data_IF_574389570270
#
_entry.id   IF_574389570270
#
_cell.length_a   1.000
_cell.length_b   1.000
_cell.length_c   1.000
_cell.angle_alpha   90.00
_cell.angle_beta   90.00
_cell.angle_gamma   90.00
#
_symmetry.space_group_name_H-M   'P 1'
#
loop_
_entity.id
_entity.type
_entity.pdbx_description
1 polymer ?
#
# COMPACT_ATOMS: atom_id res chain seq x y z
N UNK A 1 -7.33 -11.02 13.20
CA UNK A 1 -7.59 -12.00 13.36
C UNK A 1 -7.32 -12.38 15.07
N UNK A 2 -7.91 -12.57 15.70
CA UNK A 2 -7.50 -13.12 17.56
C UNK A 2 -6.56 -14.18 17.11
N UNK A 3 -4.81 -14.12 18.31
CA UNK A 3 -4.51 -15.42 18.13
C UNK A 3 -4.64 -15.82 19.80
N UNK A 4 -4.78 -17.38 19.33
CA UNK A 4 -4.95 -18.21 20.71
C UNK A 4 -3.57 -17.98 21.59
N UNK A 5 -2.08 -18.12 21.04
CA UNK A 5 -1.09 -17.90 21.79
C UNK A 5 -0.70 -16.32 22.17
N UNK A 6 0.11 -16.35 23.72
CA UNK A 6 -0.07 -14.56 24.12
C UNK A 6 1.41 -14.22 23.46
N UNK A 7 1.78 -14.42 22.27
CA UNK A 7 2.83 -13.86 21.63
C UNK A 7 2.78 -12.65 20.89
N UNK A 8 1.66 -11.93 20.96
CA UNK A 8 1.35 -10.79 19.71
C UNK A 8 2.18 -9.74 20.71
N UNK A 9 1.82 -8.18 19.61
CA UNK A 9 2.72 -7.37 20.12
C UNK A 9 1.57 -6.41 21.25
N UNK A 10 0.15 -6.98 20.72
CA UNK A 10 -0.51 -6.51 21.71
C UNK A 10 -0.03 -6.52 23.65
N UNK A 11 0.56 -7.68 23.42
CA UNK A 11 0.98 -7.60 25.44
C UNK A 11 2.75 -6.20 25.21
N UNK A 12 2.36 -5.35 24.51
CA UNK A 12 3.72 -4.77 24.45
C UNK A 12 3.63 -3.33 24.52
N UNK A 13 2.12 -2.96 24.22
CA UNK A 13 1.33 -1.91 24.56
C UNK A 13 1.13 -0.83 25.44
N UNK A 14 1.25 -1.67 27.30
CA UNK A 14 1.52 -1.27 28.20
C UNK A 14 2.79 -0.16 28.58
N UNK A 15 2.27 0.65 29.45
CA UNK A 15 3.89 1.73 29.81
C UNK A 15 5.01 1.58 30.12
N UNK A 16 5.04 -0.02 30.70
CA UNK A 16 6.59 -0.35 31.50
C UNK A 16 7.37 -0.78 29.98
N UNK A 17 6.24 -1.64 29.48
CA UNK A 17 6.53 -2.30 28.05
C UNK A 17 7.18 -1.49 26.98
N UNK A 18 6.39 -0.19 26.77
CA UNK A 18 7.36 0.84 26.08
C UNK A 18 8.22 1.59 26.33
N UNK A 19 8.43 1.67 27.64
CA UNK A 19 9.76 2.37 28.33
C UNK A 19 11.12 1.19 28.17
N UNK A 20 10.77 -0.15 28.30
CA UNK A 20 11.35 -0.91 28.12
C UNK A 20 12.29 -1.05 27.16
N UNK A 21 11.37 -1.01 25.69
CA UNK A 21 11.79 -1.06 24.20
C UNK A 21 12.29 0.00 24.20
N UNK A 22 11.79 1.45 24.41
CA UNK A 22 12.63 2.90 24.59
C UNK A 22 14.05 2.81 24.68
N UNK A 23 14.51 2.41 25.89
CA UNK A 23 15.22 2.38 26.61
C UNK A 23 16.36 1.36 25.62
N UNK A 24 16.00 0.12 25.84
CA UNK A 24 17.06 -0.80 24.67
C UNK A 24 17.42 -0.17 23.51
N UNK A 25 16.37 0.55 22.42
CA UNK A 25 16.58 1.19 21.02
C UNK A 25 17.25 2.25 21.47
N UNK A 26 17.34 2.87 22.90
CA UNK A 26 18.62 4.13 23.08
C UNK A 26 19.61 3.72 23.43
N UNK A 27 19.88 2.82 23.81
CA UNK A 27 21.16 2.43 24.53
C UNK A 27 21.55 0.89 23.27
N UNK A 28 21.24 0.50 23.10
CA UNK A 28 21.91 -1.03 21.91
C UNK A 28 21.07 -0.76 20.25
N UNK A 29 20.21 0.18 19.91
CA UNK A 29 19.89 0.15 18.71
C UNK A 29 19.29 -0.80 18.18
N UNK A 30 18.22 -1.42 19.14
CA UNK A 30 18.11 -3.29 18.94
C UNK A 30 16.86 -3.16 19.59
N UNK A 31 15.86 -4.47 19.25
CA UNK A 31 15.08 -5.15 19.76
C UNK A 31 13.45 -4.39 18.87
N UNK A 32 12.41 -4.10 19.42
CA UNK A 32 10.74 -4.00 19.25
C UNK A 32 11.18 -2.10 18.68
N UNK A 33 11.88 -1.27 19.31
CA UNK A 33 11.84 -0.40 19.15
C UNK A 33 12.57 -0.16 17.75
N UNK A 34 13.31 -1.02 17.40
CA UNK A 34 14.51 -0.88 15.68
C UNK A 34 13.55 -1.25 14.79
N UNK A 35 12.77 -2.10 14.84
CA UNK A 35 11.66 -2.45 13.75
C UNK A 35 10.31 -1.39 13.50
N UNK A 36 10.13 -1.84 12.01
CA UNK A 36 8.63 -1.14 11.84
C UNK A 36 7.28 -2.13 11.89
N UNK A 37 7.35 -3.17 12.63
CA UNK A 37 6.81 -4.09 12.69
C UNK A 37 5.90 -4.74 11.61
N UNK A 38 5.74 -4.86 10.58
CA UNK A 38 5.39 -4.85 9.35
C UNK A 38 7.13 -6.70 9.30
N UNK A 39 6.34 -7.39 10.01
CA UNK A 39 7.76 -8.58 9.68
C UNK A 39 7.69 -9.48 8.53
N UNK A 40 6.55 -9.47 7.50
CA UNK A 40 6.58 -9.81 5.99
C UNK A 40 5.88 -9.05 4.99
N UNK A 41 5.86 -9.31 4.17
CA UNK A 41 4.88 -8.90 3.02
C UNK A 41 5.06 -10.08 1.89
N UNK A 42 3.82 -10.23 1.01
CA UNK A 42 3.46 -10.97 -0.05
C UNK A 42 3.23 -10.09 -1.04
N UNK A 43 3.36 -10.61 -2.57
CA UNK A 43 2.57 -10.04 -3.69
C UNK A 43 2.24 -11.21 -4.20
N UNK A 44 0.93 -11.20 -4.46
CA UNK A 44 0.66 -12.09 -5.47
C UNK A 44 -0.77 -11.95 -6.31
N UNK A 45 -1.14 -12.58 -7.16
CA UNK A 45 -2.20 -12.37 -8.01
C UNK A 45 -3.10 -12.44 -7.88
N UNK A 46 -4.16 -12.14 -7.81
CA UNK A 46 -5.39 -11.85 -7.77
C UNK A 46 -6.19 -13.04 -8.70
N UNK A 47 -5.95 -13.80 -9.44
CA UNK A 47 -6.27 -14.67 -10.56
C UNK A 47 -5.44 -14.94 -11.45
N UNK A 48 -5.74 -16.14 -12.07
CA UNK A 48 -4.92 -16.05 -13.69
C UNK A 48 -5.14 -15.59 -14.55
N UNK A 49 -4.28 -15.14 -15.44
CA UNK A 49 -4.51 -14.16 -16.38
C UNK A 49 -4.32 -12.92 -15.92
N UNK A 50 -3.30 -12.68 -15.02
CA UNK A 50 -2.60 -11.45 -14.20
C UNK A 50 -1.19 -11.35 -14.38
N UNK A 51 -0.52 -10.89 -15.26
CA UNK A 51 0.79 -11.14 -15.73
C UNK A 51 1.60 -10.70 -14.39
N UNK A 52 1.29 -9.50 -13.79
CA UNK A 52 2.26 -9.53 -12.54
C UNK A 52 1.15 -9.48 -11.11
N UNK A 53 2.13 -9.82 -9.92
CA UNK A 53 1.12 -9.91 -9.03
C UNK A 53 0.57 -8.04 -8.84
N UNK A 54 -0.78 -8.12 -8.42
CA UNK A 54 -1.71 -7.28 -8.41
C UNK A 54 -2.45 -6.97 -7.13
N UNK A 55 -1.73 -7.90 -5.89
CA UNK A 55 -1.89 -7.47 -4.73
C UNK A 55 -1.28 -7.75 -3.69
N UNK A 56 -0.87 -6.82 -2.71
CA UNK A 56 0.05 -6.87 -1.68
C UNK A 56 -0.97 -7.14 -0.37
N UNK A 57 0.36 -7.91 0.57
CA UNK A 57 0.06 -7.98 1.98
C UNK A 57 0.81 -7.48 2.57
N UNK A 58 0.71 -6.79 3.97
CA UNK A 58 1.57 -6.68 4.95
C UNK A 58 1.35 -7.49 6.04
N UNK A 59 1.92 -8.25 7.21
CA UNK A 59 1.36 -8.49 8.07
C UNK A 59 1.95 -8.17 9.65
N UNK A 60 1.17 -8.02 10.52
CA UNK A 60 1.48 -7.25 11.58
C UNK A 60 1.21 -8.32 12.83
N UNK A 61 2.36 -8.90 13.51
CA UNK A 61 1.89 -9.91 14.59
C UNK A 61 1.30 -9.03 15.46
N UNK A 62 0.18 -7.86 15.40
CA UNK A 62 -0.87 -7.41 16.52
C UNK A 62 -1.58 -7.35 15.50
N UNK A 63 -2.67 -6.90 16.80
CA UNK A 63 -4.11 -6.36 16.43
C UNK A 63 -4.33 -4.57 16.87
N UNK A 64 -4.10 -4.02 16.34
CA UNK A 64 -4.05 -2.68 16.81
C UNK A 64 -4.81 -1.59 15.98
N UNK A 65 -5.49 -0.44 16.77
CA UNK A 65 -5.77 0.20 16.13
C UNK A 65 -5.01 2.15 15.31
N UNK A 66 -5.47 2.48 14.18
CA UNK A 66 -4.95 3.63 14.00
C UNK A 66 -4.22 4.53 14.89
N UNK A 67 -5.21 4.71 16.35
CA UNK A 67 -4.49 5.67 17.49
C UNK A 67 -3.33 4.88 18.24
N UNK A 68 -3.15 3.46 17.72
CA UNK A 68 -2.03 2.39 18.55
C UNK A 68 -2.39 1.59 19.66
N UNK A 69 -3.75 1.83 19.48
CA UNK A 69 -4.30 1.19 20.81
C UNK A 69 -4.51 -0.58 20.27
N UNK A 70 -4.98 -0.98 21.40
CA UNK A 70 -5.13 -2.45 20.68
C UNK A 70 -6.48 -2.24 20.12
N UNK A 71 -6.94 -3.35 19.22
CA UNK A 71 -8.07 -3.44 18.42
C UNK A 71 -9.61 -4.15 19.16
N UNK A 72 -9.11 -4.78 20.15
CA UNK A 72 -9.95 -6.08 21.41
C UNK A 72 -8.89 -5.96 22.50
N UNK A 73 -9.29 -6.54 23.28
CA UNK A 73 -8.99 -7.34 24.83
C UNK A 73 -8.22 -8.59 24.55
N UNK A 74 -7.41 -8.32 24.38
CA UNK A 74 -6.41 -9.98 23.93
C UNK A 74 -5.33 -10.00 22.58
N UNK A 75 -4.82 -10.88 22.55
CA UNK A 75 -3.56 -11.29 21.78
C UNK A 75 -4.64 -11.74 19.93
N UNK A 76 -3.70 -10.83 19.16
CA UNK A 76 -4.23 -10.56 17.55
C UNK A 76 -3.09 -10.74 16.80
N UNK A 77 -2.98 -10.60 15.31
CA UNK A 77 -2.46 -10.22 14.56
C UNK A 77 -3.65 -9.73 13.67
N UNK A 78 -3.07 -8.72 11.97
CA UNK A 78 -3.58 -8.23 11.20
C UNK A 78 -2.86 -8.64 9.63
N UNK A 79 -3.58 -8.13 8.67
CA UNK A 79 -2.90 -8.17 7.46
C UNK A 79 -3.45 -7.03 7.09
N UNK A 80 -2.79 -5.94 6.51
CA UNK A 80 -3.26 -5.32 5.60
C UNK A 80 -2.83 -5.82 4.23
N UNK A 81 -4.23 -5.10 3.25
CA UNK A 81 -4.18 -6.42 2.14
C UNK A 81 -4.67 -5.25 1.01
N UNK A 82 -4.13 -4.68 -0.19
CA UNK A 82 -4.56 -4.18 -0.58
C UNK A 82 -4.19 -4.30 -2.84
N UNK A 83 -5.50 -4.02 -3.04
CA UNK A 83 -5.19 -4.03 -4.93
C UNK A 83 -4.39 -3.25 -5.41
N UNK A 84 -3.47 -3.51 -6.10
CA UNK A 84 -2.23 -2.92 -6.27
C UNK A 84 -2.26 -1.27 -7.11
N UNK A 85 -3.32 -1.68 -8.14
CA UNK A 85 -3.43 -0.61 -9.33
C UNK A 85 -5.14 -0.33 -9.26
N UNK A 86 -5.80 0.07 -8.42
CA UNK A 86 -6.65 0.80 -8.66
C UNK A 86 -7.43 1.52 -10.15
N UNK A 87 -8.44 1.02 -10.56
CA UNK A 87 -8.69 2.10 -11.77
C UNK A 87 -9.67 3.14 -11.49
N UNK A 88 -10.26 3.32 -10.09
CA UNK A 88 -11.13 4.50 -9.66
C UNK A 88 -9.98 5.53 -9.69
N UNK A 89 -10.33 6.91 -10.07
CA UNK A 89 -10.02 7.99 -10.22
C UNK A 89 -10.44 9.14 -9.31
N UNK A 90 -9.36 10.06 -8.57
CA UNK A 90 -9.93 10.79 -7.65
C UNK A 90 -9.54 12.13 -8.49
N UNK A 91 -8.97 13.49 -7.51
CA UNK A 91 -8.87 14.80 -8.15
C UNK A 91 -8.44 15.68 -6.93
N UNK A 92 -7.31 16.69 -7.36
CA UNK A 92 -6.75 17.88 -6.21
C UNK A 92 -7.22 19.14 -6.98
N UNK A 93 -8.43 19.96 -6.51
CA UNK A 93 -8.82 20.88 -7.15
C UNK A 93 -8.26 22.18 -5.87
N UNK A 94 -7.51 23.20 -6.41
CA UNK A 94 -7.56 24.56 -5.72
C UNK A 94 -9.51 25.14 -5.17
N UNK A 95 -8.63 25.46 -3.86
CA UNK A 95 -10.21 26.17 -3.47
C UNK A 95 -10.08 27.93 -3.45
N UNK A 96 -8.96 28.46 -3.67
CA UNK A 96 -8.99 29.84 -3.36
C UNK A 96 -7.31 30.01 -3.49
N UNK A 97 -7.66 31.79 -4.29
CA UNK A 97 -5.98 32.36 -4.45
C UNK A 97 -5.40 32.26 -3.31
N UNK A 98 -6.07 32.14 -1.86
CA UNK A 98 -4.88 32.07 -0.60
C UNK A 98 -4.58 30.40 -0.57
N UNK A 99 -2.82 30.69 -1.14
CA UNK A 99 -1.99 29.40 -0.53
C UNK A 99 -2.52 28.72 0.52
N UNK A 100 -2.32 29.43 1.72
CA UNK A 100 -2.24 28.98 2.97
C UNK A 100 -3.87 28.00 2.84
N UNK A 101 -5.16 28.16 2.15
CA UNK A 101 -6.07 27.59 2.32
C UNK A 101 -6.07 25.90 1.47
N UNK A 102 -6.00 24.49 2.25
CA UNK A 102 -5.79 23.57 1.62
C UNK A 102 -7.10 23.49 0.37
N UNK A 103 -6.00 22.40 -0.53
CA UNK A 103 -6.65 22.27 -1.82
C UNK A 103 -7.96 21.10 -1.33
N UNK A 104 -9.19 20.77 -2.44
CA UNK A 104 -9.95 20.07 -2.35
C UNK A 104 -9.58 18.87 -2.98
N UNK A 105 -9.20 17.77 -2.03
CA UNK A 105 -8.47 16.05 -2.23
C UNK A 105 -9.89 15.11 -2.36
N UNK A 106 -10.74 14.77 -3.30
CA UNK A 106 -11.54 13.54 -3.42
C UNK A 106 -10.52 12.41 -3.84
N UNK A 107 -10.61 11.59 -3.21
CA UNK A 107 -9.99 9.94 -3.45
C UNK A 107 -10.71 9.33 -4.60
N UNK A 108 -12.11 9.38 -4.66
CA UNK A 108 -13.22 8.37 -5.31
C UNK A 108 -13.27 7.20 -5.26
N UNK A 109 -12.44 6.52 -4.30
CA UNK A 109 -12.18 5.27 -3.92
C UNK A 109 -13.73 4.04 -4.79
N UNK A 110 -13.09 3.35 -5.14
CA UNK A 110 -14.30 2.16 -5.03
C UNK A 110 -15.70 2.43 -6.38
N UNK A 111 -15.05 3.52 -7.51
CA UNK A 111 -15.82 3.84 -8.27
C UNK A 111 -15.65 3.27 -9.39
N UNK A 112 -14.79 2.17 -9.24
CA UNK A 112 -14.89 0.82 -10.61
C UNK A 112 -15.17 -0.15 -10.06
N UNK A 113 -15.70 -1.16 -11.07
CA UNK A 113 -15.85 -2.28 -10.56
C UNK A 113 -14.63 -3.49 -10.43
N UNK A 114 -13.50 -3.08 -11.67
CA UNK A 114 -12.47 -4.16 -11.14
C UNK A 114 -11.74 -3.48 -9.85
N UNK A 115 -12.16 -2.11 -9.16
CA UNK A 115 -11.49 -2.17 -7.96
C UNK A 115 -12.11 -3.11 -6.47
N UNK A 116 -13.49 -3.35 -6.72
CA UNK A 116 -14.20 -3.71 -5.85
C UNK A 116 -13.86 -5.22 -5.69
N UNK A 117 -14.18 -5.68 -7.17
CA UNK A 117 -13.61 -6.98 -7.34
C UNK A 117 -12.29 -7.48 -6.84
N UNK A 118 -11.65 -6.71 -6.77
CA UNK A 118 -10.23 -6.75 -6.36
C UNK A 118 -10.20 -6.55 -4.49
N UNK A 119 -10.81 -6.22 -4.16
CA UNK A 119 -11.15 -6.00 -2.95
C UNK A 119 -11.77 -7.53 -2.26
N UNK A 120 -13.13 -8.00 -2.84
CA UNK A 120 -13.45 -9.57 -2.75
C UNK A 120 -12.13 -10.32 -3.00
N UNK A 121 -11.10 -10.34 -4.27
CA UNK A 121 -10.22 -11.13 -4.23
C UNK A 121 -9.49 -11.31 -3.00
N UNK A 122 -8.66 -9.53 -2.59
CA UNK A 122 -7.99 -9.74 -0.97
C UNK A 122 -8.78 -9.97 -0.02
N UNK A 123 -10.03 -9.86 0.27
CA UNK A 123 -10.87 -10.80 1.69
C UNK A 123 -10.75 -12.49 1.76
N UNK A 124 -11.04 -12.86 0.03
CA UNK A 124 -10.94 -14.23 0.01
C UNK A 124 -10.18 -14.72 0.15
N UNK A 125 -8.71 -14.11 -0.46
CA UNK A 125 -7.18 -14.36 -0.81
C UNK A 125 -6.89 -15.00 0.62
N UNK A 126 -7.10 -13.71 1.71
CA UNK A 126 -6.77 -13.72 2.50
C UNK A 126 -7.00 -14.66 3.89
N UNK A 127 -8.53 -15.11 3.85
CA UNK A 127 -8.75 -16.26 4.12
C UNK A 127 -8.53 -17.57 4.17
N UNK A 128 -8.03 -17.56 2.65
CA UNK A 128 -7.09 -19.24 2.26
C UNK A 128 -5.99 -18.71 2.73
N UNK A 129 -5.07 -17.85 3.10
CA UNK A 129 -3.65 -17.73 3.73
C UNK A 129 -4.39 -18.23 4.94
N UNK A 130 -4.99 -17.57 5.50
CA UNK A 130 -4.63 -17.70 7.11
C UNK A 130 -5.41 -19.03 7.24
N UNK A 131 -5.88 -19.71 6.84
CA UNK A 131 -6.57 -21.29 7.14
C UNK A 131 -5.92 -21.93 6.80
N UNK A 132 -4.65 -21.68 6.16
CA UNK A 132 -3.58 -22.79 6.03
C UNK A 132 -3.01 -23.54 7.52
N UNK A 133 -2.74 -24.94 7.64
CA UNK A 133 -2.23 -25.58 8.79
C UNK A 133 -0.87 -24.97 9.49
N UNK A 134 0.52 -24.61 8.53
CA UNK A 134 0.75 -23.43 9.30
C UNK A 134 0.23 -22.19 10.43
N UNK A 135 -0.94 -21.87 10.31
CA UNK A 135 -1.93 -21.12 11.08
C UNK A 135 -2.39 -21.36 12.35
N UNK A 136 -2.46 -23.28 12.46
CA UNK A 136 -3.49 -23.84 13.12
C UNK A 136 -3.18 -23.52 14.42
N UNK A 137 -1.60 -23.69 14.96
CA UNK A 137 -1.69 -23.53 16.49
C UNK A 137 -1.79 -21.49 16.99
N UNK A 138 -1.56 -20.70 16.07
CA UNK A 138 -1.87 -19.52 16.61
C UNK A 138 -3.53 -18.31 16.16
N UNK A 139 -4.20 -19.23 14.92
CA UNK A 139 -5.29 -18.63 14.51
C UNK A 139 -6.59 -18.97 15.45
N UNK A 140 -7.50 -17.78 15.57
CA UNK A 140 -8.44 -18.43 16.13
C UNK A 140 -9.36 -17.10 15.25
N UNK A 141 -10.84 -17.16 15.79
CA UNK A 141 -11.60 -16.44 15.06
C UNK A 141 -11.25 -15.15 14.58
N UNK A 142 -11.98 -14.77 13.53
CA UNK A 142 -11.78 -13.77 12.33
C UNK A 142 -12.60 -12.77 12.76
N UNK A 143 -11.79 -11.54 13.37
CA UNK A 143 -12.64 -9.88 13.93
C UNK A 143 -13.14 -9.10 12.91
N UNK A 144 -12.22 -9.04 11.60
CA UNK A 144 -12.49 -8.65 10.92
C UNK A 144 -12.37 -8.81 9.48
N UNK A 145 -13.20 -8.84 8.43
CA UNK A 145 -14.27 -8.58 8.52
C UNK A 145 -15.19 -9.24 9.55
N UNK A 146 -14.77 -10.41 9.91
CA UNK A 146 -15.88 -11.30 10.47
C UNK A 146 -16.77 -12.29 9.44
N UNK A 147 -16.50 -13.52 9.90
CA UNK A 147 -17.02 -15.14 9.92
C UNK A 147 -18.34 -14.71 8.86
N UNK A 148 -19.08 -13.74 8.99
CA UNK A 148 -20.64 -13.78 8.91
C UNK A 148 -20.80 -13.25 7.70
N UNK A 149 -19.95 -12.54 6.57
CA UNK A 149 -19.35 -11.87 5.79
C UNK A 149 -18.97 -12.78 5.02
N UNK A 150 -19.82 -13.32 3.79
CA UNK A 150 -19.67 -14.19 3.29
C UNK A 150 -20.02 -13.98 2.00
N UNK A 151 -21.37 -13.49 1.62
CA UNK A 151 -21.30 -12.97 -0.05
C UNK A 151 -20.71 -11.55 -0.46
N UNK A 152 -20.77 -11.87 -1.75
CA UNK A 152 -20.28 -10.57 -2.74
C UNK A 152 -20.54 -9.43 -1.90
N UNK A 153 -22.10 -9.22 -2.13
CA UNK A 153 -22.98 -8.22 -1.50
C UNK A 153 -22.60 -7.73 0.03
N UNK A 154 -22.17 -8.92 0.93
CA UNK A 154 -21.79 -8.64 2.19
C UNK A 154 -20.25 -8.34 2.37
N UNK A 155 -19.22 -8.78 1.38
CA UNK A 155 -18.02 -7.88 1.29
C UNK A 155 -17.87 -7.02 1.05
N UNK A 156 -18.40 -6.39 -0.46
CA UNK A 156 -18.74 -5.11 -0.95
C UNK A 156 -19.10 -4.02 0.28
N UNK A 157 -20.35 -4.24 0.81
CA UNK A 157 -20.59 -3.28 1.91
C UNK A 157 -19.63 -3.25 2.86
N UNK A 158 -18.95 -4.25 3.13
CA UNK A 158 -17.55 -3.97 4.15
C UNK A 158 -16.32 -3.21 3.47
N UNK A 159 -16.16 -3.40 2.40
CA UNK A 159 -15.36 -2.96 1.29
C UNK A 159 -15.07 -1.74 1.57
N UNK A 160 -16.47 -1.01 1.14
CA UNK A 160 -16.92 -0.31 0.88
C UNK A 160 -17.15 1.00 2.80
N UNK A 161 -16.97 0.41 3.45
CA UNK A 161 -17.11 1.40 5.12
C UNK A 161 -15.57 1.32 5.53
N UNK A 162 -14.86 0.21 4.76
CA UNK A 162 -13.40 -0.04 6.00
C UNK A 162 -12.51 0.54 4.70
N UNK A 163 -12.63 0.35 3.52
CA UNK A 163 -11.44 0.88 2.89
C UNK A 163 -10.86 2.30 2.81
N UNK A 164 -9.50 2.15 3.31
CA UNK A 164 -8.20 2.99 3.72
C UNK A 164 -7.35 3.39 2.45
N UNK A 165 -6.77 4.92 2.85
CA UNK A 165 -5.50 4.75 1.83
C UNK A 165 -4.67 4.31 2.39
N UNK A 166 -3.75 3.30 1.37
CA UNK A 166 -2.08 2.91 1.75
C UNK A 166 -1.48 3.81 1.50
N UNK A 167 -1.69 5.25 1.74
CA UNK A 167 -0.66 6.03 1.40
C UNK A 167 0.36 6.30 1.16
N UNK A 168 -0.12 6.00 -0.55
CA UNK A 168 0.38 6.16 -1.85
C UNK A 168 -0.20 6.76 -2.64
N UNK A 169 -0.52 8.03 -2.88
CA UNK A 169 -1.34 9.04 -3.55
C UNK A 169 -0.24 9.74 -4.70
N UNK A 170 -0.71 9.15 -6.36
CA UNK A 170 0.01 9.35 -7.19
C UNK A 170 -0.62 9.96 -8.61
N UNK A 171 -0.38 10.12 -9.49
CA UNK A 171 -0.61 10.26 -10.79
C UNK A 171 -1.32 11.83 -11.39
N UNK A 172 -1.14 12.50 -10.17
CA UNK A 172 -2.27 14.14 -9.64
C UNK A 172 -1.27 15.58 -10.82
N UNK A 173 -0.61 14.58 -11.17
CA UNK A 173 0.39 15.84 -12.38
C UNK A 173 1.23 14.91 -13.36
N UNK A 174 0.44 14.25 -13.66
CA UNK A 174 0.98 12.93 -14.72
C UNK A 174 1.77 13.29 -15.85
N UNK A 175 3.42 12.75 -16.38
CA UNK A 175 3.88 12.92 -17.47
C UNK A 175 3.24 12.22 -18.65
N UNK A 176 3.60 13.14 -19.24
CA UNK A 176 2.82 12.49 -20.93
C UNK A 176 3.06 13.94 -21.93
N UNK A 177 2.08 13.47 -23.56
CA UNK A 177 2.26 14.52 -23.96
C UNK A 177 0.58 14.63 -24.49
N UNK A 178 -0.07 14.18 -24.14
CA UNK A 178 -1.89 13.93 -24.18
C UNK A 178 -1.91 15.50 -23.39
N UNK A 179 -2.96 15.90 -23.77
CA UNK A 179 -4.11 17.14 -23.15
C UNK A 179 -4.20 17.03 -21.84
N UNK A 180 -3.98 15.53 -20.82
CA UNK A 180 -4.06 15.61 -19.30
C UNK A 180 -2.62 16.05 -19.00
N UNK A 181 -1.74 15.64 -19.98
CA UNK A 181 -0.30 15.75 -19.08
C UNK A 181 -0.01 17.21 -18.48
N UNK A 182 0.75 16.92 -17.70
CA UNK A 182 0.79 18.23 -16.80
C UNK A 182 2.78 18.58 -16.68
N UNK A 183 3.45 17.29 -16.89
CA UNK A 183 5.01 17.42 -17.17
C UNK A 183 5.14 16.71 -18.30
N UNK A 184 6.37 16.81 -19.31
CA UNK A 184 6.81 16.14 -20.39
C UNK A 184 7.55 15.33 -19.38
N UNK A 185 8.45 14.25 -20.57
CA UNK A 185 9.19 13.79 -20.22
C UNK A 185 10.83 13.78 -19.06
N UNK A 186 11.34 15.25 -19.71
CA UNK A 186 11.93 16.12 -18.65
C UNK A 186 11.61 16.36 -16.89
N UNK A 187 10.45 16.21 -17.06
CA UNK A 187 9.86 16.68 -15.88
C UNK A 187 9.28 18.30 -15.57
N UNK A 188 9.17 18.95 -16.86
CA UNK A 188 9.16 20.47 -17.39
C UNK A 188 7.48 20.43 -17.37
N UNK A 189 6.89 21.18 -16.62
CA UNK A 189 5.55 21.88 -16.46
C UNK A 189 5.09 22.54 -17.97
N UNK A 190 4.19 21.47 -18.67
CA UNK A 190 3.89 21.94 -20.30
C UNK A 190 3.06 23.28 -20.07
N UNK A 191 3.37 24.33 -21.11
CA UNK A 191 3.09 26.13 -21.48
C UNK A 191 3.96 26.55 -20.27
N UNK A 192 4.69 26.67 -19.36
CA UNK A 192 5.42 26.73 -18.03
C UNK A 192 6.96 26.79 -18.34
N UNK A 193 7.34 28.37 -18.68
CA UNK A 193 8.99 28.37 -18.55
C UNK A 193 9.79 28.04 -17.56
N UNK A 194 10.43 27.80 -17.26
CA UNK A 194 11.38 26.82 -15.50
C UNK A 194 10.63 26.36 -14.37
N UNK A 195 9.80 25.65 -14.63
CA UNK A 195 8.64 25.05 -13.79
C UNK A 195 8.60 23.87 -14.14
N UNK A 196 9.35 22.74 -12.92
CA UNK A 196 9.13 21.37 -13.20
C UNK A 196 8.24 20.73 -11.98
N UNK A 197 7.84 19.64 -12.02
CA UNK A 197 7.28 18.99 -11.21
C UNK A 197 8.27 17.49 -10.84
N UNK A 198 8.54 17.23 -9.55
CA UNK A 198 9.72 15.84 -9.08
C UNK A 198 8.98 15.20 -8.14
N UNK A 199 7.90 14.60 -8.08
CA UNK A 199 7.44 13.81 -7.18
C UNK A 199 6.21 12.45 -7.47
N UNK A 200 5.86 11.68 -6.82
CA UNK A 200 4.95 10.66 -7.13
C UNK A 200 4.05 11.11 -8.07
N UNK A 201 3.29 12.94 -8.19
CA UNK A 201 2.39 12.81 -8.80
C UNK A 201 2.73 12.86 -10.06
N UNK A 202 3.45 13.18 -10.53
CA UNK A 202 4.13 12.86 -12.44
C UNK A 202 3.80 11.35 -12.71
N UNK A 203 3.80 10.35 -11.95
CA UNK A 203 3.76 8.85 -13.04
C UNK A 203 2.47 8.74 -13.48
N UNK A 204 2.26 8.27 -14.38
CA UNK A 204 1.44 8.56 -15.64
C UNK A 204 0.22 7.72 -14.88
N UNK A 205 0.47 6.50 -14.54
CA UNK A 205 -0.41 5.47 -13.58
C UNK A 205 0.40 5.12 -12.23
N UNK A 206 -0.22 4.69 -11.60
CA UNK A 206 0.54 4.05 -10.14
C UNK A 206 1.08 2.81 -10.69
N UNK A 207 2.32 2.88 -9.97
CA UNK A 207 3.26 1.56 -9.91
C UNK A 207 2.62 0.32 -9.44
N UNK A 208 3.09 -0.65 -9.94
CA UNK A 208 2.57 -1.94 -9.22
C UNK A 208 3.78 -2.06 -7.74
N UNK A 209 2.94 -1.96 -6.62
CA UNK A 209 3.41 -1.70 -5.17
C UNK A 209 4.04 -0.72 -4.40
N UNK A 210 4.82 -0.59 -3.90
CA UNK A 210 5.39 0.91 -2.61
C UNK A 210 5.79 1.93 -3.83
N UNK A 211 5.68 3.41 -3.49
CA UNK A 211 6.08 4.31 -3.90
C UNK A 211 7.31 4.83 -3.88
N UNK A 212 7.70 4.33 -2.75
CA UNK A 212 9.23 5.18 -2.08
C UNK A 212 10.05 5.14 -3.18
N UNK A 213 10.62 3.81 -3.84
CA UNK A 213 11.64 3.31 -4.21
C UNK A 213 11.37 4.13 -5.61
N UNK A 214 10.39 3.80 -6.19
CA UNK A 214 10.17 4.45 -7.50
C UNK A 214 10.69 6.32 -7.25
N UNK A 215 9.92 6.35 -6.63
CA UNK A 215 9.55 7.77 -6.47
C UNK A 215 10.90 8.42 -6.43
N UNK A 216 11.91 7.72 -5.23
CA UNK A 216 13.52 7.97 -5.19
C UNK A 216 13.75 7.97 -6.73
N UNK A 217 13.82 6.84 -7.27
CA UNK A 217 14.39 6.56 -8.68
C UNK A 217 14.44 8.07 -9.39
N UNK A 218 12.61 8.44 -9.68
CA UNK A 218 12.73 9.67 -10.69
C UNK A 218 13.45 10.85 -10.10
N UNK A 219 13.16 10.99 -8.83
CA UNK A 219 13.66 11.90 -8.54
C UNK A 219 15.42 12.43 -8.62
N UNK A 220 16.31 11.01 -8.12
CA UNK A 220 17.68 11.21 -8.61
C UNK A 220 17.82 11.30 -10.45
N UNK A 221 16.79 10.60 -11.03
CA UNK A 221 16.69 10.87 -12.80
C UNK A 221 16.40 12.68 -13.32
N UNK A 222 15.80 13.51 -12.53
CA UNK A 222 15.07 14.62 -12.31
C UNK A 222 16.33 15.23 -11.90
N UNK A 223 16.76 15.33 -10.72
CA UNK A 223 18.30 15.76 -10.68
C UNK A 223 19.20 15.71 -11.77
N UNK A 224 19.20 14.56 -12.16
CA UNK A 224 20.73 14.49 -13.03
C UNK A 224 20.26 15.63 -14.20
N UNK A 225 18.87 15.04 -14.93
CA UNK A 225 18.52 16.04 -15.83
C UNK A 225 18.75 18.04 -15.27
N UNK A 226 18.65 18.19 -13.86
CA UNK A 226 18.38 19.53 -13.90
C UNK A 226 19.97 20.05 -13.65
N UNK A 227 20.64 19.46 -13.02
CA UNK A 227 22.18 19.56 -13.45
C UNK A 227 23.17 19.15 -14.42
N UNK A 228 22.40 18.80 -15.38
CA UNK A 228 23.26 18.75 -17.32
C UNK A 228 23.62 17.30 -17.21
N UNK A 229 24.02 16.48 -16.05
CA UNK A 229 24.69 15.15 -16.27
C UNK A 229 24.01 14.19 -17.40
N UNK A 230 25.18 12.85 -17.56
CA UNK A 230 24.54 12.12 -18.86
C UNK A 230 23.57 11.33 -17.90
N UNK A 231 23.09 10.99 -18.93
CA UNK A 231 21.64 10.04 -18.50
C UNK A 231 22.97 8.37 -18.21
N UNK A 232 22.50 7.40 -17.18
CA UNK A 232 23.36 6.32 -16.82
C UNK A 232 22.97 5.45 -17.62
N UNK A 233 23.85 4.69 -17.89
CA UNK A 233 23.59 3.69 -19.08
C UNK A 233 22.31 2.68 -18.98
N UNK A 234 21.69 2.46 -20.02
CA UNK A 234 20.82 1.57 -19.75
C UNK A 234 20.92 0.27 -19.26
N UNK A 235 20.46 -0.49 -18.21
CA UNK A 235 20.52 -1.70 -17.53
C UNK A 235 19.75 -2.90 -18.31
N UNK A 236 19.90 -3.88 -18.74
CA UNK A 236 18.93 -5.10 -19.19
C UNK A 236 19.15 -6.20 -17.91
N UNK A 237 18.03 -5.85 -17.85
CA UNK A 237 17.55 -6.40 -16.12
C UNK A 237 16.43 -7.53 -16.70
N UNK A 238 16.48 -9.03 -16.65
CA UNK A 238 15.84 -10.15 -16.73
C UNK A 238 14.74 -9.78 -15.72
N UNK A 239 13.71 -9.52 -16.58
CA UNK A 239 12.40 -9.60 -15.66
C UNK A 239 11.26 -10.64 -15.89
N UNK A 240 11.81 -11.49 -14.37
CA UNK A 240 10.87 -12.62 -13.88
C UNK A 240 9.15 -12.84 -13.94
N UNK A 241 8.95 -13.21 -15.12
CA UNK A 241 7.09 -13.74 -15.66
C UNK A 241 6.87 -15.18 -15.02
N UNK A 242 5.75 -15.00 -14.05
CA UNK A 242 5.63 -16.52 -13.70
C UNK A 242 5.22 -17.79 -15.40
N UNK A 243 5.93 -18.88 -15.50
CA UNK A 243 5.79 -18.86 -16.90
C UNK A 243 4.25 -19.43 -17.49
N UNK A 244 3.44 -19.77 -16.26
CA UNK A 244 1.95 -19.91 -16.31
C UNK A 244 0.84 -19.14 -16.38
N UNK A 245 1.16 -18.19 -16.05
CA UNK A 245 1.03 -16.44 -15.41
C UNK A 245 -0.91 -17.09 -16.36
N UNK A 246 -1.08 -17.10 -17.18
CA UNK A 246 -2.39 -17.09 -17.91
C UNK A 246 -3.40 -18.14 -17.86
N UNK A 247 -2.90 -19.19 -16.77
CA UNK A 247 -3.64 -20.62 -16.95
C UNK A 247 -3.64 -20.78 -14.70
N UNK A 248 -2.54 -20.25 -14.55
CA UNK A 248 -2.20 -20.37 -13.45
C UNK A 248 -2.10 -19.58 -12.29
N UNK A 249 -3.02 -19.16 -11.64
CA UNK A 249 -2.80 -17.89 -10.32
C UNK A 249 -1.43 -17.83 -9.96
N UNK A 250 -0.64 -19.15 -9.06
CA UNK A 250 0.55 -19.20 -8.17
C UNK A 250 0.96 -20.53 -8.96
#
# INVERSE_FOLDING_TARGET
YKCKQPITLNRKLGLISKGLIGARWLLNRSGLGATNHFESCAFIRSKADVEWPDIQYHFLPAAIRYDGKSAFDGDGFQVHVGHNKPKSRGSVTIQSADPTVPPKILFNYLQHQDDIEGFRACVRLTREIIAQSAFDDFRDGEIQPGEHIQTDEEIDAFVREAVESAYHPSCSCKMGEDDMAVVNSQTKVHGIKGLRVVDSSIFPTIPNGNLNAPTIMVAEKAADMILGKPALPSQDVPVSIHPNWQTEQR
#
